data_IF_217103551686
#
_entry.id   IF_217103551686
#
_cell.length_a   1.000
_cell.length_b   1.000
_cell.length_c   1.000
_cell.angle_alpha   90.00
_cell.angle_beta   90.00
_cell.angle_gamma   90.00
#
_symmetry.space_group_name_H-M   'P 1'
#
loop_
_entity.id
_entity.type
_entity.pdbx_description
1 polymer ?
#
# COMPACT_ATOMS: atom_id res chain seq x y z
N UNK A 1 2.72 -1.40 12.80
CA UNK A 1 4.33 -1.52 12.39
C UNK A 1 4.12 0.02 12.07
N UNK A 2 5.67 0.82 12.34
CA UNK A 2 6.05 1.70 12.00
C UNK A 2 6.52 2.43 11.03
N UNK A 3 6.44 3.07 10.11
CA UNK A 3 7.08 3.33 8.54
C UNK A 3 8.61 2.95 8.75
N UNK A 4 9.42 3.14 9.35
CA UNK A 4 11.07 2.64 9.12
C UNK A 4 10.98 1.02 9.48
N UNK A 5 10.14 0.41 10.16
CA UNK A 5 10.40 -1.34 10.34
C UNK A 5 9.72 -1.36 8.60
N UNK A 6 8.40 -0.96 8.32
CA UNK A 6 8.04 -1.38 7.00
C UNK A 6 8.82 -1.18 6.11
N UNK A 7 9.79 0.10 5.70
CA UNK A 7 10.45 0.12 4.43
C UNK A 7 11.92 -0.32 4.86
N UNK A 8 12.55 -1.06 5.47
CA UNK A 8 13.13 -1.94 5.94
C UNK A 8 13.40 -3.25 4.99
N UNK A 9 11.60 -3.80 5.25
CA UNK A 9 10.71 -4.77 4.35
C UNK A 9 10.37 -4.41 3.08
N UNK A 10 9.77 -3.38 2.60
CA UNK A 10 9.48 -3.11 1.80
C UNK A 10 10.07 -3.65 0.42
N UNK A 11 11.44 -3.71 0.18
CA UNK A 11 11.71 -4.38 -1.04
C UNK A 11 11.60 -6.08 -1.40
N UNK A 12 11.49 -6.79 -0.13
CA UNK A 12 11.20 -8.14 -0.17
C UNK A 12 9.98 -8.27 -0.28
N UNK A 13 8.78 -7.29 0.29
CA UNK A 13 7.78 -7.35 -0.35
C UNK A 13 7.31 -7.06 -1.48
N UNK A 14 7.69 -6.45 -2.42
CA UNK A 14 7.80 -5.54 -3.65
C UNK A 14 8.33 -7.00 -4.61
N UNK A 15 9.60 -7.84 -4.25
CA UNK A 15 9.89 -9.09 -5.17
C UNK A 15 8.36 -10.14 -4.91
N UNK A 16 8.04 -9.44 -3.94
CA UNK A 16 6.71 -11.10 -3.92
C UNK A 16 5.65 -10.47 -4.50
N UNK A 17 5.20 -9.35 -4.97
CA UNK A 17 4.27 -8.79 -5.21
C UNK A 17 4.08 -8.92 -6.91
N UNK A 18 5.04 -9.27 -7.53
CA UNK A 18 5.26 -9.40 -9.16
C UNK A 18 4.39 -8.19 -9.78
N UNK A 19 3.36 -8.21 -10.27
CA UNK A 19 2.88 -7.08 -11.34
C UNK A 19 2.70 -5.79 -10.06
N UNK A 20 2.59 -6.30 -9.16
CA UNK A 20 1.98 -5.14 -8.11
C UNK A 20 3.46 -4.30 -7.63
N UNK A 21 2.98 -2.95 -7.77
CA UNK A 21 3.52 -1.83 -7.40
C UNK A 21 3.33 -1.57 -5.58
N UNK A 22 4.42 -1.34 -4.92
CA UNK A 22 4.29 -0.75 -3.48
C UNK A 22 4.65 0.70 -3.70
N UNK A 23 4.18 1.53 -3.55
CA UNK A 23 4.35 3.10 -3.17
C UNK A 23 4.19 3.59 -1.96
N UNK A 24 5.06 4.52 -1.29
CA UNK A 24 4.69 5.08 -0.19
C UNK A 24 5.59 6.30 -0.61
N UNK A 25 4.62 7.82 0.19
CA UNK A 25 5.02 8.69 0.31
C UNK A 25 3.43 9.60 -0.45
N UNK A 26 3.69 9.11 -1.98
CA UNK A 26 2.78 9.78 -3.03
C UNK A 26 1.63 9.35 -3.28
N UNK A 27 0.44 9.56 -3.23
CA UNK A 27 -0.48 9.62 -4.35
C UNK A 27 -0.34 8.84 -5.69
N UNK A 28 -0.35 7.58 -5.80
CA UNK A 28 -0.05 7.35 -7.42
C UNK A 28 -1.33 6.64 -8.11
N UNK A 29 -1.32 6.73 -9.37
CA UNK A 29 -2.66 6.00 -9.81
C UNK A 29 -2.43 5.42 -11.19
N UNK A 30 -1.45 4.65 -11.12
CA UNK A 30 -0.97 3.75 -11.92
C UNK A 30 -1.87 2.42 -11.69
N UNK A 31 -2.07 1.89 -12.63
CA UNK A 31 -2.72 0.41 -12.23
C UNK A 31 -1.81 -0.67 -11.73
N UNK A 32 -2.15 -1.83 -11.13
CA UNK A 32 -1.58 -2.56 -9.88
C UNK A 32 -0.73 -1.80 -8.94
N UNK A 33 -1.19 -0.46 -8.39
CA UNK A 33 -0.46 -0.36 -7.29
C UNK A 33 -1.10 -0.02 -5.97
N UNK A 34 -0.54 -0.72 -5.37
CA UNK A 34 -0.54 -0.89 -3.69
C UNK A 34 -0.01 0.53 -3.30
N UNK A 35 -0.34 1.11 -2.23
CA UNK A 35 0.59 2.48 -1.62
C UNK A 35 -0.30 3.08 -0.35
N UNK A 36 0.64 3.92 -0.17
CA UNK A 36 0.35 4.62 1.15
C UNK A 36 1.24 6.01 1.10
N UNK A 37 -0.08 7.10 1.82
CA UNK A 37 1.00 8.42 2.05
C UNK A 37 -0.13 9.30 2.37
N UNK A 38 0.48 10.53 3.25
CA UNK A 38 0.39 11.39 4.44
C UNK A 38 -0.31 12.36 3.40
N UNK A 39 -1.72 12.78 3.74
CA UNK A 39 -2.23 13.60 2.88
C UNK A 39 -2.53 15.10 3.74
N UNK A 40 -1.81 15.85 3.25
CA UNK A 40 -1.28 17.27 3.91
C UNK A 40 -2.36 18.61 4.21
N UNK A 41 -3.24 17.95 3.56
CA UNK A 41 -4.37 19.08 3.57
C UNK A 41 -5.47 18.49 4.79
N UNK A 42 -5.76 17.17 4.32
CA UNK A 42 -6.55 16.42 5.38
C UNK A 42 -5.87 16.39 6.77
N UNK A 43 -4.91 15.71 6.70
CA UNK A 43 -3.78 15.33 8.03
C UNK A 43 -4.27 14.36 8.58
N UNK A 44 -4.07 13.25 7.54
CA UNK A 44 -4.39 12.28 7.50
C UNK A 44 -3.74 11.12 6.56
N UNK A 45 -3.19 9.86 7.03
CA UNK A 45 -3.09 9.01 6.24
C UNK A 45 -3.48 8.26 5.53
N UNK A 46 -3.64 8.13 4.01
CA UNK A 46 -4.20 7.43 3.23
C UNK A 46 -3.96 6.05 3.01
N UNK A 47 -4.62 4.55 2.76
CA UNK A 47 -3.75 4.02 2.23
C UNK A 47 -4.86 3.21 0.81
N UNK A 48 -3.93 3.17 -0.52
CA UNK A 48 -4.97 2.93 -1.39
C UNK A 48 -4.15 1.76 -1.99
N UNK A 49 -5.17 1.35 -2.96
CA UNK A 49 -5.06 0.09 -4.04
C UNK A 49 -5.96 0.57 -5.46
N UNK A 50 -4.84 0.24 -6.23
CA UNK A 50 -5.37 0.58 -7.62
C UNK A 50 -5.32 -0.93 -8.58
N UNK A 51 -6.76 -1.33 -8.47
CA UNK A 51 -6.55 -1.90 -9.79
C UNK A 51 -6.44 -2.11 -11.42
N UNK A 52 -6.40 -2.58 -11.86
CA UNK A 52 -6.86 -2.47 -13.63
C UNK A 52 -7.45 -1.82 -14.26
N UNK A 53 -7.63 -0.79 -14.94
CA UNK A 53 -8.58 0.35 -15.82
C UNK A 53 -8.87 1.41 -14.65
N UNK A 54 -7.85 1.92 -14.00
CA UNK A 54 -7.71 3.37 -13.33
C UNK A 54 -8.41 3.08 -12.20
N UNK A 55 -9.00 2.00 -11.56
CA UNK A 55 -10.08 1.98 -10.17
C UNK A 55 -8.90 2.31 -9.36
N UNK A 56 -9.06 3.50 -8.90
CA UNK A 56 -8.61 4.33 -7.26
C UNK A 56 -9.25 3.78 -6.35
N UNK A 57 -8.82 3.18 -5.22
CA UNK A 57 -9.72 3.28 -4.00
C UNK A 57 -8.95 3.12 -2.67
N UNK A 58 -8.80 4.26 -2.04
CA UNK A 58 -8.81 4.28 -1.04
C UNK A 58 -9.08 3.25 0.20
N UNK A 59 -8.51 2.10 0.67
CA UNK A 59 -8.83 1.25 1.46
C UNK A 59 -9.22 1.55 3.32
N UNK A 60 -8.29 2.73 3.67
CA UNK A 60 -8.06 3.20 5.17
C UNK A 60 -7.56 4.74 4.97
N UNK A 61 -8.61 5.52 5.90
CA UNK A 61 -8.24 6.52 6.30
C UNK A 61 -7.71 7.25 7.78
N UNK A 62 -6.86 7.32 8.37
CA UNK A 62 -6.62 7.64 9.36
C UNK A 62 -5.87 8.79 9.96
N UNK A 63 -5.61 8.93 11.16
CA UNK A 63 -4.64 9.77 12.12
C UNK A 63 -3.42 9.26 12.22
N UNK A 64 -3.82 7.50 12.68
CA UNK A 64 -2.01 7.25 13.11
C UNK A 64 -1.55 6.21 11.99
N UNK A 65 -0.15 6.44 11.58
CA UNK A 65 0.62 6.07 10.96
C UNK A 65 0.80 4.32 11.25
N UNK A 66 0.92 3.86 12.30
CA UNK A 66 1.16 2.74 12.42
C UNK A 66 -0.02 2.06 12.18
N UNK A 67 -1.40 2.21 11.82
CA UNK A 67 -2.74 1.63 11.71
C UNK A 67 -2.61 1.47 9.92
N UNK A 68 -2.16 2.59 9.70
CA UNK A 68 -1.73 3.00 8.13
C UNK A 68 -0.89 1.77 7.62
N UNK A 69 0.50 1.63 8.38
CA UNK A 69 1.03 0.77 7.59
C UNK A 69 0.68 -0.92 8.07
N UNK A 70 0.28 -0.79 8.84
CA UNK A 70 -0.67 -2.17 9.47
C UNK A 70 -1.67 -3.01 8.42
N UNK A 71 -2.61 -1.90 7.54
CA UNK A 71 -3.81 -2.00 6.91
C UNK A 71 -3.06 -2.30 5.35
N UNK A 72 -2.10 -1.18 5.22
CA UNK A 72 -0.83 -1.45 4.27
C UNK A 72 -0.52 -2.62 4.13
N UNK A 73 0.62 -3.63 4.86
CA UNK A 73 1.34 -4.63 5.10
C UNK A 73 -0.22 -5.96 5.00
N UNK A 74 -1.16 -5.47 5.42
CA UNK A 74 -2.35 -6.49 5.10
C UNK A 74 -2.69 -6.76 3.46
N UNK A 75 -2.81 -5.22 3.20
CA UNK A 75 -3.33 -5.91 1.86
C UNK A 75 -1.97 -6.17 1.04
N UNK A 76 -0.92 -6.10 1.05
CA UNK A 76 -0.13 -6.72 0.52
C UNK A 76 0.63 -7.93 0.64
N UNK A 77 0.29 -8.30 2.06
CA UNK A 77 0.10 -9.97 2.00
C UNK A 77 -1.18 -10.64 1.02
N UNK A 78 -2.06 -9.90 1.46
CA UNK A 78 -2.98 -10.45 0.44
C UNK A 78 -2.69 -10.86 -0.65
N UNK A 79 -2.60 -9.85 -1.23
CA UNK A 79 -2.11 -9.93 -3.13
C UNK A 79 -1.00 -10.73 -3.05
N UNK A 80 0.18 -11.08 -2.10
CA UNK A 80 1.25 -11.67 -2.22
C UNK A 80 0.99 -13.71 -2.11
N UNK A 81 -0.02 -13.47 -1.06
CA UNK A 81 -0.88 -15.06 -1.19
C UNK A 81 -1.56 -15.20 -2.08
N UNK A 82 -2.61 -14.23 -2.77
CA UNK A 82 -3.59 -14.81 -4.50
C UNK A 82 -1.98 -14.74 -5.13
N UNK A 83 -1.00 -14.19 -5.28
CA UNK A 83 -0.24 -14.67 -6.31
C UNK A 83 0.53 -16.18 -6.34
N UNK A 84 0.74 -16.52 -5.29
CA UNK A 84 1.33 -17.94 -5.41
C UNK A 84 0.38 -18.94 -5.98
N UNK A 85 -0.96 -18.44 -6.60
CA UNK A 85 -1.98 -20.03 -6.61
C UNK A 85 -2.76 -19.75 -8.11
N UNK A 86 -1.79 -18.45 -8.91
CA UNK A 86 -2.11 -17.84 -9.91
C UNK A 86 -0.47 -18.27 -11.10
#
# INVERSE_FOLDING_TARGET
MNRKEFLKIKEELQCKLEKWKLEIGDEIFADFTIGCFYDTCEKKWKVYVNNERGRHRIRLITENEEEAFDELLSIVNFEVENNRYT
#
